data_IF_287415006377
#
_entry.id   IF_287415006377
#
_cell.length_a   1.000
_cell.length_b   1.000
_cell.length_c   1.000
_cell.angle_alpha   90.00
_cell.angle_beta   90.00
_cell.angle_gamma   90.00
#
_symmetry.space_group_name_H-M   'P 1'
#
loop_
_entity.id
_entity.type
_entity.pdbx_description
1 polymer ?
#
# COMPACT_ATOMS: atom_id res chain seq x y z
N UNK A 1 -2.35 29.61 -5.65
CA UNK A 1 -2.62 28.77 -4.39
C UNK A 1 -2.98 27.48 -4.94
N UNK A 2 -3.00 25.87 -5.45
CA UNK A 2 -3.57 25.28 -5.37
C UNK A 2 -4.26 24.20 -4.44
N UNK A 3 -5.74 24.47 -4.69
CA UNK A 3 -6.11 23.79 -3.31
C UNK A 3 -6.68 22.00 -3.88
N UNK A 4 -6.25 21.62 -3.11
CA UNK A 4 -6.49 19.92 -2.65
C UNK A 4 -8.09 19.97 -2.18
N UNK A 5 -8.58 20.39 -2.81
CA UNK A 5 -10.07 19.96 -2.40
C UNK A 5 -11.08 18.96 -3.73
N UNK A 6 -11.60 17.77 -3.38
CA UNK A 6 -12.31 17.16 -4.12
C UNK A 6 -13.34 18.42 -4.64
N UNK A 7 -13.17 18.26 -6.06
CA UNK A 7 -13.95 19.33 -7.11
C UNK A 7 -15.09 18.38 -7.24
N UNK A 8 -16.60 19.24 -7.19
CA UNK A 8 -17.91 18.67 -8.01
C UNK A 8 -18.12 19.78 -8.65
N UNK A 9 -18.00 19.04 -9.99
CA UNK A 9 -18.72 19.61 -11.24
C UNK A 9 -20.24 19.17 -11.21
N UNK A 10 -21.14 20.19 -11.96
CA UNK A 10 -22.38 19.76 -12.62
C UNK A 10 -21.89 20.23 -13.96
N UNK A 11 -22.05 19.00 -14.42
CA UNK A 11 -22.20 18.79 -16.42
C UNK A 11 -23.45 19.04 -16.44
N UNK A 12 -23.68 20.13 -17.42
CA UNK A 12 -25.46 20.58 -18.03
C UNK A 12 -25.19 20.94 -19.47
N UNK A 13 -25.85 19.36 -20.19
CA UNK A 13 -26.01 19.45 -21.72
C UNK A 13 -24.72 19.39 -22.27
N UNK A 14 -23.36 18.49 -21.33
CA UNK A 14 -22.14 18.45 -22.07
C UNK A 14 -22.13 17.43 -23.16
N UNK A 15 -21.42 17.28 -23.98
CA UNK A 15 -21.36 16.44 -24.83
C UNK A 15 -20.80 15.17 -24.38
N UNK A 16 -21.10 14.16 -24.29
CA UNK A 16 -20.34 12.65 -23.65
C UNK A 16 -20.41 11.22 -24.68
N UNK A 17 -19.89 10.72 -24.38
CA UNK A 17 -19.09 9.34 -25.51
C UNK A 17 -20.15 8.35 -23.85
N UNK A 18 -20.52 7.26 -24.26
CA UNK A 18 -20.85 5.66 -23.65
C UNK A 18 -19.43 5.24 -23.29
N UNK A 19 -19.22 4.81 -22.17
CA UNK A 19 -18.22 3.94 -22.14
C UNK A 19 -18.56 2.41 -21.68
N UNK A 20 -18.63 1.43 -21.92
CA UNK A 20 -19.01 0.04 -21.78
C UNK A 20 -20.30 0.04 -21.95
N UNK A 21 -21.28 -0.83 -21.31
CA UNK A 21 -22.54 -1.04 -20.55
C UNK A 21 -23.46 0.18 -20.12
N UNK A 22 -24.30 0.77 -20.84
CA UNK A 22 -24.84 2.07 -19.69
C UNK A 22 -25.73 0.86 -18.24
N UNK A 23 -26.22 0.17 -18.25
CA UNK A 23 -26.83 -1.02 -17.30
C UNK A 23 -25.87 -1.10 -16.73
N UNK A 24 -24.60 -1.43 -16.57
CA UNK A 24 -23.65 -1.77 -16.06
C UNK A 24 -22.95 -0.95 -15.26
N UNK A 25 -22.94 0.26 -15.32
CA UNK A 25 -21.92 1.55 -15.06
C UNK A 25 -21.54 1.61 -13.69
N UNK A 26 -22.36 1.14 -12.30
CA UNK A 26 -22.17 0.79 -11.04
C UNK A 26 -21.22 -0.32 -11.29
N UNK A 27 -20.92 -1.13 -11.80
CA UNK A 27 -19.91 -2.45 -12.17
C UNK A 27 -18.95 -1.78 -12.17
N UNK A 28 -19.24 -1.51 -13.59
CA UNK A 28 -17.47 -0.84 -13.83
C UNK A 28 -17.05 0.21 -13.06
N UNK A 29 -18.05 1.28 -12.23
CA UNK A 29 -17.13 1.83 -11.75
C UNK A 29 -16.78 1.29 -10.69
N UNK A 30 -17.38 0.29 -9.88
CA UNK A 30 -16.44 -0.46 -8.70
C UNK A 30 -15.24 -1.42 -9.33
N UNK A 31 -15.25 -1.69 -10.53
CA UNK A 31 -13.75 -2.07 -10.91
C UNK A 31 -12.79 -1.22 -10.95
N UNK A 32 -13.37 0.08 -11.85
CA UNK A 32 -12.17 1.55 -11.35
C UNK A 32 -11.39 1.60 -9.85
N UNK A 33 -12.68 1.54 -9.05
CA UNK A 33 -12.41 1.68 -7.87
C UNK A 33 -10.87 1.00 -7.11
N UNK A 34 -11.58 -0.94 -7.68
CA UNK A 34 -10.45 -1.62 -7.08
C UNK A 34 -9.08 -1.34 -7.98
N UNK A 35 -9.05 -1.01 -8.48
CA UNK A 35 -7.93 -0.49 -9.94
C UNK A 35 -7.38 0.93 -9.01
N UNK A 36 -8.07 1.40 -8.59
CA UNK A 36 -7.37 3.16 -7.76
C UNK A 36 -6.82 2.53 -6.56
N UNK A 37 -7.58 1.39 -5.70
CA UNK A 37 -6.99 0.88 -5.00
C UNK A 37 -5.65 0.78 -4.27
N UNK A 38 -5.51 -0.61 -5.48
CA UNK A 38 -4.51 -0.93 -6.04
C UNK A 38 -3.11 0.41 -6.23
N UNK A 39 -3.74 1.17 -7.01
CA UNK A 39 -2.53 2.51 -7.09
C UNK A 39 -2.44 2.77 -6.13
N UNK A 40 -3.04 3.12 -5.00
CA UNK A 40 -3.29 3.45 -3.93
C UNK A 40 -1.82 2.54 -3.08
N UNK A 41 -1.97 1.51 -3.07
CA UNK A 41 -1.00 0.67 -2.51
C UNK A 41 0.33 0.98 -3.33
N UNK A 42 0.74 1.35 -4.52
CA UNK A 42 1.79 1.47 -5.07
C UNK A 42 2.20 2.78 -4.47
N UNK A 43 1.60 3.90 -4.70
CA UNK A 43 2.20 4.84 -4.22
C UNK A 43 2.72 5.22 -2.67
N UNK A 44 1.41 4.13 -1.71
CA UNK A 44 2.15 4.12 -0.57
C UNK A 44 3.45 3.56 -0.57
N UNK A 45 3.80 2.05 -0.87
CA UNK A 45 4.69 1.57 -0.88
C UNK A 45 5.90 2.64 -1.50
N UNK A 46 6.06 3.17 -2.96
CA UNK A 46 6.48 4.08 -3.53
C UNK A 46 7.34 5.49 -2.44
N UNK A 47 6.29 6.30 -1.45
CA UNK A 47 6.58 6.56 -0.51
C UNK A 47 7.28 6.46 0.80
N UNK A 48 7.42 5.28 1.12
CA UNK A 48 7.90 4.11 2.25
C UNK A 48 9.03 4.27 1.97
N UNK A 49 9.60 3.86 0.90
CA UNK A 49 10.79 3.45 0.16
C UNK A 49 11.25 5.07 0.05
N UNK A 50 10.65 6.14 -0.54
CA UNK A 50 11.51 7.25 -0.02
C UNK A 50 11.50 7.48 1.37
N UNK A 51 10.56 7.28 1.72
CA UNK A 51 11.05 8.12 3.61
C UNK A 51 12.65 7.18 3.90
N UNK A 52 12.61 5.60 3.30
CA UNK A 52 13.33 5.02 4.03
C UNK A 52 14.86 5.36 3.37
N UNK A 53 15.17 5.86 2.37
CA UNK A 53 16.05 5.88 1.41
C UNK A 53 16.24 7.18 2.08
N UNK A 54 15.69 8.46 2.49
CA UNK A 54 16.33 9.81 2.92
C UNK A 54 16.53 9.55 4.72
N UNK A 55 15.97 8.24 5.56
CA UNK A 55 16.34 7.56 6.71
C UNK A 55 17.53 7.43 6.75
N UNK A 56 18.13 6.34 5.88
CA UNK A 56 19.09 6.15 5.94
C UNK A 56 20.16 7.07 4.89
N UNK A 57 19.99 8.09 4.77
CA UNK A 57 20.69 8.86 3.81
C UNK A 57 21.47 9.53 5.34
N UNK A 58 20.14 10.17 6.14
CA UNK A 58 20.56 11.23 6.96
C UNK A 58 21.38 10.14 8.17
N UNK A 59 21.17 8.71 8.75
CA UNK A 59 21.73 7.85 9.83
C UNK A 59 23.31 7.91 9.42
N UNK A 60 23.55 7.92 7.77
CA UNK A 60 24.57 7.91 7.17
C UNK A 60 25.35 9.11 7.39
N UNK A 61 25.31 10.28 7.49
CA UNK A 61 25.78 11.34 7.14
C UNK A 61 25.92 12.26 8.26
N UNK A 62 25.06 12.40 9.23
CA UNK A 62 24.78 12.98 10.68
C UNK A 62 25.32 12.15 12.08
N UNK A 63 25.94 13.04 12.55
CA UNK A 63 26.90 12.74 14.09
C UNK A 63 25.89 13.46 15.13
N UNK A 64 25.66 12.31 15.83
CA UNK A 64 25.73 12.36 17.52
C UNK A 64 26.42 11.40 18.05
N UNK A 65 26.41 12.09 19.48
CA UNK A 65 27.33 11.24 21.07
C UNK A 65 28.48 10.59 20.09
N UNK A 66 29.32 11.46 19.38
CA UNK A 66 30.82 10.66 18.70
C UNK A 66 30.42 10.14 18.03
N UNK A 67 29.22 9.62 17.31
CA UNK A 67 29.20 8.55 16.35
C UNK A 67 28.54 8.97 15.36
N UNK A 68 27.92 8.17 13.91
CA UNK A 68 27.55 8.15 13.15
C UNK A 68 25.66 8.15 13.61
N UNK A 69 24.75 8.26 13.36
CA UNK A 69 23.56 7.95 13.84
C UNK A 69 22.94 6.39 13.61
N UNK A 70 23.52 6.12 11.99
CA UNK A 70 23.65 4.12 11.86
C UNK A 70 24.26 3.58 12.54
N UNK A 71 24.88 3.78 13.46
CA UNK A 71 25.86 2.98 14.27
C UNK A 71 25.56 2.91 15.60
N UNK A 72 24.58 4.01 15.86
CA UNK A 72 23.50 3.65 17.13
C UNK A 72 22.35 1.92 17.45
N UNK A 73 22.51 1.44 17.95
CA UNK A 73 22.02 0.00 17.85
C UNK A 73 20.22 0.61 18.03
N UNK A 74 19.85 1.63 18.32
CA UNK A 74 18.21 2.10 18.56
C UNK A 74 17.95 2.37 17.35
N UNK A 75 18.39 3.02 16.50
CA UNK A 75 18.62 3.48 15.35
C UNK A 75 18.00 2.39 14.70
N UNK A 76 18.95 1.39 14.11
CA UNK A 76 19.45 0.55 13.70
C UNK A 76 18.61 -0.11 13.48
N UNK A 77 17.64 -0.70 15.00
CA UNK A 77 16.31 -0.94 15.22
C UNK A 77 15.16 -0.38 14.15
N UNK A 78 14.64 0.94 14.77
CA UNK A 78 14.02 1.91 13.71
C UNK A 78 14.34 1.36 12.35
N UNK A 79 15.59 1.96 11.43
CA UNK A 79 15.52 1.47 10.24
C UNK A 79 15.24 0.28 9.90
N UNK A 80 15.53 -0.82 10.83
CA UNK A 80 15.19 -2.24 10.04
C UNK A 80 13.83 -2.49 10.34
N UNK A 81 13.16 -1.67 11.44
CA UNK A 81 11.50 -1.59 11.28
C UNK A 81 10.90 -1.38 10.13
N UNK A 82 11.39 0.22 9.74
CA UNK A 82 10.80 0.68 8.52
C UNK A 82 11.17 0.02 7.06
N UNK A 83 12.29 -0.68 6.79
CA UNK A 83 12.84 -1.31 6.06
C UNK A 83 11.85 -2.88 5.60
N UNK A 84 11.63 -3.47 7.07
CA UNK A 84 10.70 -5.01 7.10
C UNK A 84 9.70 -4.39 5.94
N UNK A 85 8.77 -3.65 6.84
CA UNK A 85 6.95 -2.92 6.52
C UNK A 85 7.51 -2.73 5.37
N UNK A 86 8.32 -1.88 4.72
CA UNK A 86 8.73 -1.32 2.88
C UNK A 86 8.72 -2.48 1.99
N UNK A 87 9.73 -3.13 2.49
CA UNK A 87 9.76 -5.11 1.57
C UNK A 87 8.52 -5.35 1.53
N UNK A 88 7.91 -5.60 2.84
CA UNK A 88 6.25 -6.17 2.86
C UNK A 88 5.70 -5.69 2.15
N UNK A 89 5.26 -4.25 1.86
CA UNK A 89 4.42 -3.65 1.02
C UNK A 89 4.70 -3.62 -0.65
N UNK A 90 6.08 -3.67 -0.66
CA UNK A 90 6.31 -3.29 -2.36
C UNK A 90 6.06 -4.93 -2.32
N UNK A 91 6.62 -6.32 -1.92
CA UNK A 91 6.20 -7.85 -2.72
C UNK A 91 5.26 -7.59 -2.75
N UNK A 92 4.13 -7.26 -1.76
CA UNK A 92 2.27 -7.37 -2.14
C UNK A 92 2.32 -6.90 -2.81
N UNK A 93 2.25 -5.29 -3.48
CA UNK A 93 2.09 -4.72 -4.38
C UNK A 93 2.51 -5.39 -5.65
N UNK A 94 3.60 -6.31 -6.14
CA UNK A 94 3.96 -6.56 -7.12
C UNK A 94 3.87 -8.17 -7.45
N UNK A 95 2.74 -8.33 -6.28
CA UNK A 95 1.90 -9.88 -5.96
C UNK A 95 0.87 -9.46 -6.72
N UNK A 96 0.09 -8.32 -6.52
CA UNK A 96 -1.18 -8.34 -6.64
C UNK A 96 -0.91 -7.20 -7.94
N UNK A 97 0.21 -7.00 -8.46
CA UNK A 97 0.01 -6.87 -10.36
C UNK A 97 0.34 -8.20 -10.95
N UNK A 98 1.13 -9.00 -10.83
CA UNK A 98 1.20 -10.24 -11.21
C UNK A 98 -0.22 -11.07 -11.17
N UNK A 99 -0.88 -11.15 -10.09
CA UNK A 99 -2.39 -11.41 -9.93
C UNK A 99 -3.21 -10.76 -10.74
N UNK A 100 -3.00 -9.77 -11.44
CA UNK A 100 -4.05 -8.72 -12.43
C UNK A 100 -3.38 -9.14 -13.71
N UNK A 101 -2.70 -9.21 -14.25
CA UNK A 101 -2.25 -9.67 -15.26
C UNK A 101 -2.60 -11.55 -15.72
N UNK A 102 -2.50 -11.76 -14.98
CA UNK A 102 -3.05 -13.35 -14.82
C UNK A 102 -4.71 -13.21 -15.16
N UNK A 103 -5.38 -12.89 -14.26
CA UNK A 103 -6.84 -12.55 -14.06
C UNK A 103 -7.09 -11.62 -15.72
N UNK A 104 -6.50 -10.88 -16.23
CA UNK A 104 -6.81 -10.14 -17.53
C UNK A 104 -6.32 -11.35 -18.60
N UNK A 105 -5.65 -11.94 -18.24
CA UNK A 105 -5.41 -13.44 -19.32
C UNK A 105 -6.74 -14.54 -19.14
N UNK A 106 -7.38 -13.86 -18.06
CA UNK A 106 -8.76 -15.03 -17.97
C UNK A 106 -8.32 -16.17 -16.63
N UNK A 107 -7.32 -16.21 -16.03
CA UNK A 107 -7.44 -16.68 -15.05
C UNK A 107 -8.12 -16.69 -13.75
N UNK A 108 -9.77 -17.02 -13.16
CA UNK A 108 -10.50 -17.01 -12.04
C UNK A 108 -9.51 -17.11 -11.02
N UNK A 109 -8.66 -17.86 -10.43
CA UNK A 109 -8.02 -18.31 -9.63
C UNK A 109 -7.53 -16.64 -9.14
N UNK A 110 -6.92 -16.28 -9.93
CA UNK A 110 -6.13 -14.94 -9.98
C UNK A 110 -6.91 -14.05 -9.26
N UNK A 111 -7.97 -13.76 -10.25
CA UNK A 111 -8.82 -12.63 -10.24
C UNK A 111 -9.71 -12.84 -8.72
N UNK A 112 -10.11 -13.99 -8.49
CA UNK A 112 -10.75 -13.56 -6.88
C UNK A 112 -9.33 -13.65 -5.98
N UNK A 113 -8.22 -14.00 -5.91
CA UNK A 113 -7.42 -13.67 -4.98
C UNK A 113 -6.81 -12.26 -5.14
N UNK A 114 -6.54 -11.04 -6.46
CA UNK A 114 -6.71 -10.16 -6.90
C UNK A 114 -7.97 -9.50 -5.82
N UNK A 115 -9.04 -9.94 -5.91
CA UNK A 115 -10.46 -9.34 -5.68
C UNK A 115 -10.28 -8.82 -3.95
N UNK A 116 -9.32 -9.95 -3.29
CA UNK A 116 -8.95 -9.85 -1.59
C UNK A 116 -8.00 -9.35 -1.51
N UNK A 117 -7.08 -9.81 -2.45
CA UNK A 117 -5.66 -9.13 -1.49
C UNK A 117 -5.44 -7.30 -2.22
N UNK A 118 -6.46 -6.59 -2.93
CA UNK A 118 -6.22 -5.30 -3.22
C UNK A 118 -6.77 -4.29 -2.01
N UNK A 119 -7.78 -5.00 -1.50
CA UNK A 119 -7.83 -3.82 -0.44
C UNK A 119 -7.38 -4.19 0.94
N UNK A 120 -7.23 -5.16 1.26
CA UNK A 120 -6.28 -5.69 2.35
C UNK A 120 -4.67 -4.63 2.03
N UNK A 121 -3.97 -4.65 0.69
CA UNK A 121 -3.17 -3.71 0.31
C UNK A 121 -3.58 -2.55 0.71
N UNK A 122 -4.42 -1.58 -0.01
CA UNK A 122 -4.79 -0.69 0.58
C UNK A 122 -4.70 -0.15 1.75
N UNK A 123 -5.43 -1.26 2.58
CA UNK A 123 -5.71 -0.39 3.76
C UNK A 123 -4.46 -0.91 4.92
N UNK A 124 -3.74 -2.15 4.93
CA UNK A 124 -2.16 -1.95 4.88
C UNK A 124 -1.27 -0.95 4.86
N UNK A 125 -0.55 -0.72 3.23
CA UNK A 125 0.20 0.12 3.02
C UNK A 125 -0.35 1.74 3.50
N UNK A 126 -1.32 1.60 3.25
CA UNK A 126 -1.81 2.87 3.58
C UNK A 126 -1.75 3.53 5.23
N UNK A 127 -1.52 2.74 5.69
CA UNK A 127 -1.36 2.98 7.30
C UNK A 127 -0.14 3.07 7.58
N UNK A 128 0.50 1.67 7.32
CA UNK A 128 1.78 2.17 7.40
C UNK A 128 2.46 2.83 6.92
N UNK A 129 2.49 3.62 5.44
CA UNK A 129 3.49 4.37 5.00
C UNK A 129 3.38 5.81 6.27
N UNK A 130 2.24 6.48 6.80
CA UNK A 130 1.82 7.04 7.45
C UNK A 130 3.13 7.17 9.11
N UNK A 131 3.21 6.22 9.70
CA UNK A 131 3.98 5.78 10.22
C UNK A 131 5.42 6.02 10.10
N UNK A 132 5.67 5.19 9.26
CA UNK A 132 7.38 5.50 7.89
C UNK A 132 7.57 7.11 7.91
N UNK A 133 6.42 7.50 7.10
CA UNK A 133 6.74 9.13 7.24
C UNK A 133 6.95 9.92 8.55
N UNK A 134 5.97 9.55 9.74
CA UNK A 134 6.13 9.97 10.76
C UNK A 134 7.91 10.01 11.22
N UNK A 135 8.07 8.45 11.18
CA UNK A 135 9.54 7.84 11.63
C UNK A 135 10.41 8.53 10.79
N UNK A 136 10.43 8.66 9.36
CA UNK A 136 11.86 9.68 8.66
C UNK A 136 11.70 10.75 9.04
N UNK A 137 10.63 11.90 9.55
CA UNK A 137 10.33 13.04 10.00
C UNK A 137 11.06 13.22 11.30
N UNK A 138 10.90 12.51 12.35
CA UNK A 138 11.91 12.13 13.46
C UNK A 138 13.25 11.74 13.26
N UNK A 139 13.94 10.58 12.26
CA UNK A 139 14.88 10.70 12.45
C UNK A 139 15.71 12.00 11.84
N UNK A 140 15.31 12.42 10.77
CA UNK A 140 15.94 14.01 10.23
C UNK A 140 15.77 14.78 11.51
N UNK A 141 15.18 14.68 12.71
CA UNK A 141 15.20 15.96 13.15
C UNK A 141 14.43 17.27 12.80
N UNK A 142 14.68 18.33 14.04
CA UNK A 142 14.68 19.54 13.32
C UNK A 142 14.17 20.00 12.12
N UNK A 143 14.81 19.83 10.90
CA UNK A 143 14.87 19.57 9.67
C UNK A 143 13.70 19.71 9.10
N UNK A 144 13.37 17.98 9.59
CA UNK A 144 12.61 17.22 9.27
C UNK A 144 10.63 17.91 9.50
N UNK A 145 10.71 18.66 10.14
CA UNK A 145 9.54 19.50 10.33
C UNK A 145 9.39 20.54 9.73
N UNK A 146 10.65 21.18 8.91
CA UNK A 146 10.49 22.44 8.07
C UNK A 146 9.92 22.28 6.33
N UNK A 147 9.29 23.25 6.31
CA UNK A 147 8.41 22.80 4.40
C UNK A 147 9.49 23.19 3.27
N UNK A 148 10.53 23.36 3.75
CA UNK A 148 11.99 23.44 2.80
C UNK A 148 12.18 21.98 2.48
N UNK A 149 12.13 20.81 3.42
CA UNK A 149 12.11 19.45 2.95
C UNK A 149 11.30 18.75 3.06
N UNK A 150 11.85 17.56 2.53
CA UNK A 150 10.19 16.45 1.57
C UNK A 150 9.37 15.95 2.48
N UNK A 151 10.01 16.01 4.15
CA UNK A 151 9.26 14.86 4.78
C UNK A 151 7.88 15.13 5.16
N UNK A 152 7.46 16.72 5.48
CA UNK A 152 6.22 17.55 5.59
C UNK A 152 5.32 16.86 5.01
N UNK A 153 5.63 17.25 3.72
CA UNK A 153 4.94 17.09 2.34
C UNK A 153 4.32 15.53 1.93
N UNK A 154 5.33 14.76 2.65
CA UNK A 154 5.39 13.04 2.66
C UNK A 154 4.20 12.92 3.79
N UNK A 155 4.38 12.98 5.10
CA UNK A 155 3.62 12.83 5.86
C UNK A 155 2.04 13.55 5.49
N UNK A 156 1.89 14.04 5.08
CA UNK A 156 0.62 15.40 4.46
C UNK A 156 0.26 14.45 3.72
N UNK A 157 0.42 13.74 2.60
CA UNK A 157 0.57 13.00 1.61
C UNK A 157 -0.30 11.40 1.77
N UNK A 158 0.66 10.75 3.13
CA UNK A 158 0.51 9.71 3.38
C UNK A 158 -0.60 9.49 3.62
N UNK A 159 -1.37 10.69 4.53
CA UNK A 159 -2.27 10.22 5.58
C UNK A 159 -3.81 10.35 4.20
N UNK A 160 -3.71 11.16 3.37
CA UNK A 160 -4.41 11.34 1.97
C UNK A 160 -4.95 9.88 1.76
N UNK A 161 -4.32 8.80 1.46
CA UNK A 161 -4.30 7.17 0.83
C UNK A 161 -5.15 6.59 2.06
N UNK A 162 -5.19 6.85 3.38
CA UNK A 162 -5.93 6.34 4.26
C UNK A 162 -7.45 6.68 4.47
N UNK A 163 -7.89 7.90 3.77
CA UNK A 163 -8.99 8.59 3.32
C UNK A 163 -9.98 8.81 2.82
N UNK A 164 -9.29 8.30 1.47
CA UNK A 164 -10.03 8.82 0.06
C UNK A 164 -10.42 6.89 -0.42
N UNK A 165 -11.10 6.52 -0.99
CA UNK A 165 -11.46 5.15 -2.30
C UNK A 165 -12.03 4.81 -1.00
N UNK A 166 -12.55 5.07 0.08
CA UNK A 166 -12.97 4.53 1.44
C UNK A 166 -12.02 4.48 2.86
N UNK A 167 -12.25 4.84 3.63
CA UNK A 167 -11.55 4.81 4.85
C UNK A 167 -11.61 3.16 5.56
N UNK A 168 -10.54 3.00 6.43
CA UNK A 168 -9.95 1.83 6.92
C UNK A 168 -11.15 0.53 7.26
N UNK A 169 -12.62 1.45 7.70
CA UNK A 169 -13.48 0.53 8.48
C UNK A 169 -14.55 0.20 7.23
N UNK A 170 -14.28 1.03 6.15
CA UNK A 170 -14.71 0.49 4.46
C UNK A 170 -14.07 -0.73 3.55
N UNK A 171 -12.76 -0.33 4.04
CA UNK A 171 -12.32 -1.47 3.29
C UNK A 171 -12.34 -2.53 3.77
N UNK A 172 -12.08 -2.72 5.44
CA UNK A 172 -12.34 -4.21 6.26
C UNK A 172 -13.51 -4.47 5.61
N UNK A 173 -14.58 -3.86 5.48
CA UNK A 173 -15.62 -4.20 5.31
C UNK A 173 -16.10 -4.98 3.56
N UNK A 174 -15.32 -4.49 2.97
CA UNK A 174 -15.32 -4.97 1.61
C UNK A 174 -14.42 -5.95 1.40
N UNK A 175 -13.73 -5.83 2.18
CA UNK A 175 -12.54 -7.45 2.52
C UNK A 175 -13.57 -8.69 2.93
N UNK A 176 -14.00 -8.40 3.99
CA UNK A 176 -15.14 -9.71 4.20
C UNK A 176 -16.21 -9.68 3.29
N UNK A 177 -16.54 -8.85 2.74
CA UNK A 177 -17.59 -9.41 1.55
C UNK A 177 -16.77 -10.28 0.70
N UNK A 178 -15.70 -9.41 -0.26
CA UNK A 178 -14.83 -10.36 -0.94
C UNK A 178 -14.59 -11.46 -0.91
N UNK A 179 -14.07 -11.80 0.93
CA UNK A 179 -13.73 -13.31 1.38
C UNK A 179 -15.29 -14.26 1.40
N UNK A 180 -16.11 -13.89 1.67
CA UNK A 180 -17.49 -14.42 1.58
C UNK A 180 -18.46 -15.17 0.66
N UNK A 181 -17.86 -14.18 -0.73
CA UNK A 181 -17.95 -14.38 -1.79
C UNK A 181 -17.40 -15.94 -2.41
N UNK A 182 -18.50 -16.59 -3.37
CA UNK A 182 -17.79 -17.82 -4.24
C UNK A 182 -16.67 -18.45 -3.33
N UNK A 183 -16.78 -18.91 -2.07
CA UNK A 183 -15.53 -19.86 -1.18
C UNK A 183 -14.61 -19.35 -1.62
N UNK A 184 -14.13 -17.66 -1.65
CA UNK A 184 -12.99 -17.32 -1.26
C UNK A 184 -12.01 -17.25 -0.71
N UNK A 185 -12.32 -17.60 0.52
CA UNK A 185 -11.80 -18.15 1.76
C UNK A 185 -10.62 -19.30 1.56
N UNK A 186 -11.26 -20.60 1.17
CA UNK A 186 -10.67 -21.98 0.68
C UNK A 186 -9.88 -21.34 -0.16
N UNK A 187 -10.10 -20.60 -1.55
CA UNK A 187 -9.38 -20.28 -2.63
C UNK A 187 -8.04 -19.23 -2.18
N UNK A 188 -8.03 -18.65 -1.17
CA UNK A 188 -7.22 -17.78 -0.82
C UNK A 188 -5.80 -18.83 -0.20
N UNK A 189 -6.61 -19.39 1.00
CA UNK A 189 -5.92 -20.80 1.75
C UNK A 189 -4.96 -21.88 0.81
N UNK A 190 -5.93 -22.04 -0.20
CA UNK A 190 -5.00 -22.54 -0.99
C UNK A 190 -3.84 -22.53 -1.62
N UNK A 191 -4.30 -21.03 -2.31
CA UNK A 191 -3.23 -20.48 -2.67
C UNK A 191 -1.86 -19.78 -1.80
N UNK A 192 -2.49 -19.57 -0.41
CA UNK A 192 -1.26 -18.89 0.40
C UNK A 192 -0.12 -20.71 0.43
N UNK A 193 -1.06 -21.51 0.67
CA UNK A 193 0.04 -22.97 1.03
C UNK A 193 -0.09 -23.07 -0.46
N UNK A 194 0.13 -23.15 -1.37
CA UNK A 194 0.99 -23.14 -2.57
C UNK A 194 2.21 -22.08 -2.42
N UNK A 195 1.88 -21.05 -2.38
CA UNK A 195 2.85 -19.89 -1.77
C UNK A 195 4.25 -20.55 -1.21
N UNK A 196 3.62 -20.74 0.09
CA UNK A 196 4.69 -21.05 1.58
C UNK A 196 5.43 -22.57 1.08
N UNK A 197 4.78 -23.76 0.31
CA UNK A 197 5.50 -24.78 -0.10
C UNK A 197 6.13 -24.63 -1.42
N UNK A 198 6.23 -23.81 -2.42
CA UNK A 198 6.89 -23.58 -3.47
C UNK A 198 8.28 -21.88 -2.82
N UNK A 199 8.08 -21.19 -1.48
CA UNK A 199 9.17 -20.84 -0.70
C UNK A 199 10.46 -21.70 -0.29
N UNK A 200 12.06 -21.07 -0.60
CA UNK A 200 12.43 -22.11 -0.16
C UNK A 200 12.71 -22.59 1.38
N UNK A 201 12.50 -23.62 2.51
CA UNK A 201 12.20 -23.99 3.10
C UNK A 201 13.56 -23.57 4.16
N UNK A 202 12.91 -23.03 4.88
CA UNK A 202 14.11 -22.60 6.19
C UNK A 202 12.97 -22.64 7.18
N UNK A 203 13.81 -22.55 8.46
CA UNK A 203 13.54 -22.69 9.70
C UNK A 203 11.96 -21.94 10.29
N UNK A 204 11.47 -21.03 9.65
CA UNK A 204 10.71 -20.13 9.39
C UNK A 204 9.21 -20.24 8.63
N UNK A 205 9.80 -20.91 7.55
CA UNK A 205 8.53 -20.85 6.56
C UNK A 205 7.79 -22.96 7.12
N UNK A 206 8.64 -23.54 7.58
CA UNK A 206 8.42 -24.88 8.78
C UNK A 206 7.01 -24.82 9.26
N UNK A 207 7.31 -23.46 10.36
CA UNK A 207 6.73 -22.96 11.54
C UNK A 207 5.57 -22.20 10.85
N UNK A 208 5.25 -22.20 10.20
CA UNK A 208 3.99 -21.40 9.12
C UNK A 208 2.74 -22.74 8.51
N UNK A 209 3.50 -23.92 8.41
CA UNK A 209 2.84 -25.18 7.88
C UNK A 209 2.49 -25.86 8.71
N UNK A 210 2.46 -25.74 10.15
CA UNK A 210 1.95 -26.59 11.40
C UNK A 210 0.56 -26.12 12.15
#
# INVERSE_FOLDING_TARGET
RQRQMCIRDRLNKASAYIVGDPQKGFKQMTDMINMSRLSNGVRASGMMQRCLQESLFISNTRYAFKQKLIDIPLMQKQLLKMLIITEASRSMVFKASELLEKADNGDSISQNIFRIITPLIKFRACRDVRKIAGDAMEIRGGSGYIEEWLDPKILRDSHLGSIWEGTSNIISLDTIRALKKDNNIETLKYYLIQVVQTTKKNQHTENLLS
#
